data_IF_389099271645
#
_entry.id   IF_389099271645
#
_cell.length_a   1.000
_cell.length_b   1.000
_cell.length_c   1.000
_cell.angle_alpha   90.00
_cell.angle_beta   90.00
_cell.angle_gamma   90.00
#
_symmetry.space_group_name_H-M   'P 1'
#
loop_
_entity.id
_entity.type
_entity.pdbx_description
1 polymer ?
#
# COMPACT_ATOMS: atom_id res chain seq x y z
N UNK A 1 10.23 -3.04 -33.87
CA UNK A 1 9.88 -3.41 -32.21
C UNK A 1 8.08 -2.81 -32.25
N UNK A 2 7.02 -3.16 -32.48
CA UNK A 2 6.28 -2.59 -31.87
C UNK A 2 5.60 -2.11 -30.75
N UNK A 3 5.57 -1.07 -30.69
CA UNK A 3 5.47 -0.61 -28.19
C UNK A 3 3.58 -0.90 -28.29
N UNK A 4 3.29 -1.78 -28.25
CA UNK A 4 1.62 -1.96 -27.71
C UNK A 4 0.89 -0.86 -26.47
N UNK A 5 0.77 0.24 -27.01
CA UNK A 5 0.09 1.14 -26.03
C UNK A 5 -1.21 0.29 -25.36
N UNK A 6 -0.86 0.12 -23.84
CA UNK A 6 -2.38 -0.27 -23.24
C UNK A 6 -3.66 0.35 -23.87
N UNK A 7 -4.59 -0.18 -23.92
CA UNK A 7 -5.76 0.17 -24.56
C UNK A 7 -6.51 0.98 -23.21
N UNK A 8 -7.00 2.22 -23.49
CA UNK A 8 -7.47 2.76 -22.99
C UNK A 8 -8.81 3.06 -21.47
N UNK A 9 -9.41 1.17 -22.60
CA UNK A 9 -10.64 0.28 -21.37
C UNK A 9 -9.46 -0.41 -20.39
N UNK A 10 -8.13 -0.92 -20.70
CA UNK A 10 -7.56 -1.49 -19.73
C UNK A 10 -7.08 -0.53 -18.19
N UNK A 11 -6.49 0.62 -18.71
CA UNK A 11 -6.03 1.85 -17.80
C UNK A 11 -7.55 2.00 -16.90
N UNK A 12 -8.44 2.13 -17.43
CA UNK A 12 -10.01 2.37 -16.68
C UNK A 12 -10.49 1.46 -15.93
N UNK A 13 -10.40 -0.03 -16.09
CA UNK A 13 -10.67 -0.80 -15.48
C UNK A 13 -9.71 -1.18 -14.07
N UNK A 14 -8.44 -0.66 -14.21
CA UNK A 14 -7.80 -0.85 -13.20
C UNK A 14 -8.11 0.47 -11.82
N UNK A 15 -8.34 1.75 -12.48
CA UNK A 15 -9.27 2.55 -11.88
C UNK A 15 -9.83 2.06 -11.60
N UNK A 16 -11.54 1.27 -11.54
CA UNK A 16 -12.61 0.74 -11.14
C UNK A 16 -12.36 -0.45 -10.03
N UNK A 17 -11.64 -1.04 -10.13
CA UNK A 17 -11.25 -2.39 -9.24
C UNK A 17 -10.38 -1.47 -8.28
N UNK A 18 -9.21 -0.58 -7.93
CA UNK A 18 -8.94 -0.08 -6.85
C UNK A 18 -9.76 0.55 -6.33
N UNK A 19 -10.50 2.12 -7.09
CA UNK A 19 -11.74 2.05 -6.43
C UNK A 19 -12.68 1.57 -5.62
N UNK A 20 -13.45 0.13 -5.81
CA UNK A 20 -13.83 -0.77 -5.48
C UNK A 20 -13.35 -1.55 -4.25
N UNK A 21 -12.05 -1.81 -3.66
CA UNK A 21 -11.70 -2.36 -3.23
C UNK A 21 -11.17 -1.03 -2.15
N UNK A 22 -10.84 -0.19 -2.05
CA UNK A 22 -10.73 0.79 -1.75
C UNK A 22 -12.25 1.29 -1.06
N UNK A 23 -12.91 0.96 -1.41
CA UNK A 23 -14.22 1.64 -0.55
C UNK A 23 -14.08 0.86 0.61
N UNK A 24 -14.30 -0.76 -0.14
CA UNK A 24 -14.48 -1.85 1.13
C UNK A 24 -13.12 -1.66 2.44
N UNK A 25 -11.86 -1.06 2.11
CA UNK A 25 -10.95 -0.76 3.15
C UNK A 25 -11.43 0.25 3.85
N UNK A 26 -11.58 1.25 3.44
CA UNK A 26 -12.31 2.76 3.77
C UNK A 26 -13.49 2.43 4.61
N UNK A 27 -14.67 1.40 3.83
CA UNK A 27 -15.53 1.07 5.04
C UNK A 27 -15.27 0.53 5.89
N UNK A 28 -14.23 -0.93 6.02
CA UNK A 28 -13.38 -1.51 7.37
C UNK A 28 -13.02 -0.82 8.25
N UNK A 29 -12.78 0.45 7.62
CA UNK A 29 -12.15 1.04 8.62
C UNK A 29 -12.95 2.50 9.29
N UNK A 30 -14.34 2.49 8.16
CA UNK A 30 -15.42 2.89 9.36
C UNK A 30 -16.64 2.35 9.86
N UNK A 31 -16.57 1.36 9.54
CA UNK A 31 -17.53 0.49 10.07
C UNK A 31 -16.74 -0.25 11.61
N UNK A 32 -16.02 0.48 12.13
CA UNK A 32 -14.87 -0.46 13.39
C UNK A 32 -14.66 -2.12 13.52
N UNK A 33 -14.48 -2.37 12.14
CA UNK A 33 -13.90 -3.78 11.86
C UNK A 33 -12.50 -3.55 12.12
N UNK A 34 -11.37 -2.11 11.65
CA UNK A 34 -10.55 -2.20 12.85
C UNK A 34 -10.95 -1.14 14.40
N UNK A 35 -11.20 -2.22 15.36
CA UNK A 35 -11.83 -1.37 16.63
C UNK A 35 -10.43 -1.65 17.33
N UNK A 36 -9.58 -0.86 18.19
CA UNK A 36 -9.99 0.30 17.98
C UNK A 36 -9.20 1.02 17.48
N UNK A 37 -9.50 2.40 16.93
CA UNK A 37 -8.65 3.01 15.82
C UNK A 37 -7.31 2.97 15.45
N UNK A 38 -7.05 3.01 14.70
CA UNK A 38 -5.33 2.68 14.39
C UNK A 38 -4.69 3.65 15.16
N UNK A 39 -3.30 3.57 16.20
CA UNK A 39 -2.89 4.55 16.21
C UNK A 39 -1.65 4.93 15.52
N UNK A 40 -1.44 4.64 14.29
CA UNK A 40 -1.09 5.52 13.22
C UNK A 40 -0.61 4.47 12.01
N UNK A 41 -0.35 4.82 10.77
CA UNK A 41 -0.15 4.32 9.35
C UNK A 41 1.33 4.79 9.30
N UNK A 42 1.71 3.02 9.34
CA UNK A 42 3.16 3.14 8.40
C UNK A 42 3.59 2.52 7.44
N UNK A 43 3.81 3.62 6.21
CA UNK A 43 4.41 3.27 4.92
C UNK A 43 5.41 2.24 4.85
N UNK A 44 5.75 1.02 4.37
CA UNK A 44 6.88 -0.10 3.64
C UNK A 44 7.15 0.09 2.20
N UNK A 45 8.28 0.54 2.21
CA UNK A 45 9.06 0.20 0.62
C UNK A 45 10.13 0.42 0.24
N UNK A 46 10.43 -0.38 -0.80
CA UNK A 46 12.12 -0.19 -0.46
C UNK A 46 12.16 0.42 -2.22
N UNK A 47 13.62 1.15 -2.40
CA UNK A 47 13.57 1.46 -3.98
C UNK A 47 12.61 2.49 -4.24
N UNK A 48 11.74 2.18 -5.69
CA UNK A 48 11.23 3.34 -6.13
C UNK A 48 9.48 3.35 -5.29
N UNK A 49 9.42 2.36 -4.51
CA UNK A 49 8.48 2.22 -3.61
C UNK A 49 8.42 2.68 -2.45
N UNK A 50 9.78 2.72 -1.56
CA UNK A 50 10.07 3.87 -0.70
C UNK A 50 9.82 5.17 -0.86
N UNK A 51 10.49 5.46 -2.33
CA UNK A 51 9.71 6.98 -1.87
C UNK A 51 8.45 7.27 -2.50
N UNK A 52 7.73 6.12 -3.10
CA UNK A 52 6.39 6.41 -2.38
C UNK A 52 5.77 6.18 -1.20
N UNK A 53 6.32 5.27 -0.57
CA UNK A 53 6.19 5.25 1.07
C UNK A 53 6.22 6.80 1.55
N UNK A 54 7.06 7.57 1.23
CA UNK A 54 7.72 8.29 1.85
C UNK A 54 6.96 9.79 1.12
N UNK A 55 6.05 10.00 0.45
CA UNK A 55 5.01 10.41 0.02
C UNK A 55 3.70 10.24 0.47
N UNK A 56 2.93 8.61 0.95
CA UNK A 56 2.20 8.67 1.38
C UNK A 56 1.75 8.79 2.78
N UNK A 57 3.22 8.69 3.77
CA UNK A 57 3.39 9.21 4.51
C UNK A 57 3.13 10.77 4.91
N UNK A 58 3.57 11.21 4.06
CA UNK A 58 2.96 12.81 3.99
C UNK A 58 2.09 12.80 3.88
N UNK A 59 1.31 12.40 2.63
CA UNK A 59 0.11 12.97 2.64
C UNK A 59 -0.93 12.36 3.66
N UNK A 60 -0.82 11.77 4.06
CA UNK A 60 -1.47 10.90 5.64
C UNK A 60 -1.57 12.20 6.70
N UNK A 61 -0.34 12.22 6.97
CA UNK A 61 -0.34 13.63 7.86
C UNK A 61 -0.90 15.19 7.78
N UNK A 62 -0.99 14.86 6.13
CA UNK A 62 -1.72 16.68 5.92
C UNK A 62 -3.16 16.37 6.03
N UNK A 63 -3.73 15.18 6.09
CA UNK A 63 -5.43 14.48 6.41
C UNK A 63 -5.19 14.72 7.84
N UNK A 64 -4.49 15.12 8.22
CA UNK A 64 -4.36 14.30 10.16
C UNK A 64 -4.41 13.24 10.84
N UNK A 65 -3.73 12.70 9.81
CA UNK A 65 -3.06 11.41 10.40
C UNK A 65 -1.83 11.20 10.86
N UNK A 66 -2.10 10.12 12.32
CA UNK A 66 -0.12 10.39 12.31
C UNK A 66 0.42 9.22 11.21
N UNK A 67 1.23 9.37 11.00
CA UNK A 67 2.17 8.39 9.79
C UNK A 67 3.65 8.65 10.00
N UNK A 68 4.33 7.71 9.10
CA UNK A 68 5.43 7.38 9.00
C UNK A 68 5.89 6.60 8.08
N UNK A 69 6.96 6.33 7.39
CA UNK A 69 7.58 5.55 6.37
C UNK A 69 9.05 5.01 6.61
N UNK A 70 8.68 3.47 6.41
CA UNK A 70 10.25 2.81 6.66
C UNK A 70 10.57 2.59 4.79
N UNK A 71 12.09 2.41 4.50
CA UNK A 71 12.97 2.37 3.29
C UNK A 71 14.17 1.36 3.86
N UNK A 72 14.30 1.49 4.95
CA UNK A 72 15.23 0.62 5.12
C UNK A 72 15.10 -1.08 4.94
N UNK A 73 15.73 -1.79 4.23
CA UNK A 73 15.10 -3.37 4.16
C UNK A 73 15.46 -3.64 5.60
N UNK A 74 16.48 -3.27 6.60
CA UNK A 74 17.26 -3.89 7.83
C UNK A 74 16.80 -3.50 9.24
N UNK A 75 15.31 -2.53 8.59
CA UNK A 75 14.75 -1.85 9.88
C UNK A 75 14.61 -3.32 11.36
N UNK A 76 14.66 -2.32 11.91
CA UNK A 76 13.86 -3.32 12.97
C UNK A 76 12.95 -3.42 13.80
N UNK A 77 12.09 -4.47 13.47
CA UNK A 77 10.38 -4.27 14.10
C UNK A 77 10.73 -5.28 15.52
N UNK A 78 10.72 -4.02 16.09
CA UNK A 78 11.04 -4.88 17.71
C UNK A 78 10.02 -4.32 18.77
N UNK A 79 9.25 -2.83 18.47
CA UNK A 79 8.60 -2.34 19.50
C UNK A 79 7.18 -2.33 19.82
N UNK A 80 6.63 -2.59 21.00
CA UNK A 80 4.84 -2.12 20.95
C UNK A 80 4.56 -0.91 20.44
N UNK A 81 5.29 -0.16 20.17
CA UNK A 81 4.78 1.28 19.36
C UNK A 81 4.03 1.24 18.13
N UNK A 82 4.18 -0.37 17.43
CA UNK A 82 3.36 -0.43 16.61
C UNK A 82 2.24 -1.42 16.57
N UNK A 83 1.86 -1.94 17.79
CA UNK A 83 0.97 -2.32 18.24
C UNK A 83 -0.47 -1.30 18.34
N UNK A 84 -1.59 -1.87 17.21
CA UNK A 84 -2.81 -1.29 16.89
C UNK A 84 -2.45 0.00 15.58
N UNK A 85 -1.49 -0.28 15.12
CA UNK A 85 -0.85 0.69 13.45
C UNK A 85 -1.59 0.01 12.35
N UNK A 86 -1.29 0.89 11.39
CA UNK A 86 -1.77 -0.34 10.14
C UNK A 86 -0.36 -0.23 9.13
N UNK A 87 0.42 -0.89 8.58
CA UNK A 87 1.50 -1.08 7.83
C UNK A 87 0.88 -0.93 6.66
N UNK A 88 1.02 -0.38 5.27
CA UNK A 88 1.05 -0.25 4.26
C UNK A 88 2.09 -0.73 3.29
N UNK A 89 2.07 -1.79 2.73
CA UNK A 89 3.54 -2.60 2.33
C UNK A 89 3.44 -2.34 0.99
N UNK A 90 4.31 -1.57 0.48
CA UNK A 90 4.26 -1.17 -1.28
C UNK A 90 4.98 -2.10 -1.99
N UNK A 91 4.95 -2.95 -2.71
CA UNK A 91 5.60 -3.75 -3.38
C UNK A 91 5.03 -3.96 -4.95
N UNK A 92 5.78 -3.51 -5.76
CA UNK A 92 5.10 -3.99 -7.21
C UNK A 92 4.98 -5.38 -7.42
N UNK A 93 6.17 -6.14 -6.89
CA UNK A 93 5.79 -7.58 -7.32
C UNK A 93 5.30 -8.66 -6.93
N UNK A 94 5.74 -7.76 -5.13
CA UNK A 94 5.14 -8.55 -3.98
C UNK A 94 5.91 -9.86 -3.33
N UNK A 95 6.72 -10.01 -4.08
CA UNK A 95 7.97 -11.09 -3.78
C UNK A 95 8.67 -10.62 -3.16
N UNK A 96 9.18 -9.18 -3.35
CA UNK A 96 10.32 -8.33 -2.38
C UNK A 96 10.76 -9.58 -1.36
N UNK A 97 11.70 -9.86 -0.88
CA UNK A 97 12.10 -11.03 0.34
C UNK A 97 12.02 -10.33 1.57
N UNK A 98 12.53 -8.67 1.29
CA UNK A 98 12.84 -8.02 2.54
C UNK A 98 11.44 -7.18 3.01
N UNK A 99 10.46 -6.94 2.06
CA UNK A 99 9.49 -6.68 2.45
C UNK A 99 8.77 -8.03 2.77
N UNK A 100 9.28 -9.19 2.55
CA UNK A 100 8.18 -10.41 3.49
C UNK A 100 8.79 -10.50 4.31
N UNK A 101 10.22 -10.18 4.54
CA UNK A 101 10.07 -10.29 6.33
C UNK A 101 9.96 -9.27 6.82
N UNK A 102 9.81 -7.99 6.57
CA UNK A 102 9.51 -7.01 7.29
C UNK A 102 7.45 -6.93 6.97
N UNK A 103 6.89 -7.42 6.68
CA UNK A 103 5.53 -7.84 6.37
C UNK A 103 5.15 -8.87 7.91
N UNK A 104 6.22 -9.96 8.05
CA UNK A 104 5.72 -10.54 8.46
C UNK A 104 6.02 -10.32 10.36
N UNK A 105 7.63 -9.40 10.69
CA UNK A 105 7.81 -9.00 11.42
C UNK A 105 6.37 -7.96 12.07
N UNK A 106 5.69 -7.04 11.55
CA UNK A 106 4.92 -6.10 11.91
C UNK A 106 3.57 -7.19 11.78
N UNK A 107 3.47 -8.27 11.41
CA UNK A 107 2.50 -9.01 11.75
C UNK A 107 2.39 -10.16 13.13
N UNK A 108 4.00 -10.63 13.72
CA UNK A 108 4.06 -10.29 14.76
C UNK A 108 3.96 -9.68 16.00
N UNK A 109 3.81 -8.54 15.63
CA UNK A 109 3.49 -7.27 16.77
C UNK A 109 2.02 -6.59 16.91
N UNK A 110 1.26 -7.43 16.15
CA UNK A 110 -0.33 -7.52 16.15
C UNK A 110 -0.57 -5.78 15.16
N UNK A 111 0.07 -5.35 14.15
CA UNK A 111 0.28 -4.52 13.00
C UNK A 111 -0.41 -4.99 12.20
N UNK A 112 -2.02 -4.13 11.33
CA UNK A 112 -2.48 -4.86 10.36
C UNK A 112 -1.89 -4.32 9.06
N UNK A 113 -2.10 -5.00 8.40
CA UNK A 113 -1.14 -4.95 6.94
C UNK A 113 -2.15 -5.03 5.75
N UNK A 114 -1.92 -3.46 5.19
CA UNK A 114 -2.56 -3.58 3.52
C UNK A 114 -1.28 -3.57 2.88
N UNK A 115 -1.22 -4.49 1.96
CA UNK A 115 -0.50 -4.64 0.47
C UNK A 115 -1.16 -3.88 -0.65
N UNK A 116 -0.42 -3.07 -1.34
CA UNK A 116 -0.71 -2.33 -2.18
C UNK A 116 0.21 -3.30 -3.50
N UNK A 117 0.11 -3.71 -4.22
CA UNK A 117 1.29 -4.69 -5.36
C UNK A 117 0.15 -4.59 -6.42
N UNK A 118 0.85 -5.46 -7.52
CA UNK A 118 0.37 -5.12 -8.91
C UNK A 118 0.20 -6.85 -9.68
N UNK A 119 0.28 -7.71 -8.45
CA UNK A 119 -0.64 -9.10 -8.82
C UNK A 119 -1.25 -9.38 -7.19
N UNK A 120 -2.47 -10.11 -7.02
CA UNK A 120 -3.18 -10.23 -6.51
C UNK A 120 -3.48 -11.69 -5.71
N UNK A 121 -2.10 -12.37 -5.90
CA UNK A 121 -1.76 -13.87 -6.06
C UNK A 121 -0.19 -13.94 -4.98
N UNK A 122 0.09 -12.87 -5.00
CA UNK A 122 1.57 -12.68 -5.08
C UNK A 122 1.67 -13.13 -3.09
N UNK A 123 2.92 -13.11 -3.00
CA UNK A 123 3.46 -13.47 -1.35
C UNK A 123 2.85 -12.56 -0.50
N UNK A 124 3.10 -11.27 -1.04
CA UNK A 124 2.68 -10.31 0.24
C UNK A 124 1.00 -10.18 0.32
N UNK A 125 0.53 -10.57 -1.03
CA UNK A 125 -0.95 -10.01 -1.12
C UNK A 125 -1.68 -11.31 -0.25
N UNK A 126 -1.28 -12.42 -0.19
CA UNK A 126 -1.34 -13.90 0.72
C UNK A 126 -1.32 -13.66 2.34
N UNK A 127 -0.27 -12.72 2.07
CA UNK A 127 -0.24 -12.55 3.83
C UNK A 127 -0.66 -11.25 4.55
N UNK A 128 -1.08 -10.63 3.49
CA UNK A 128 -1.66 -8.93 4.39
C UNK A 128 -3.03 -9.58 4.78
N UNK A 129 -3.48 -8.99 5.39
CA UNK A 129 -5.05 -8.45 6.07
C UNK A 129 -5.73 -8.04 5.06
N UNK A 130 -5.92 -7.30 3.93
CA UNK A 130 -6.10 -6.39 2.93
C UNK A 130 -5.29 -6.33 1.44
N UNK A 131 -5.61 -6.65 0.58
CA UNK A 131 -4.72 -6.41 -0.66
C UNK A 131 -4.93 -5.70 -1.46
N UNK A 132 -4.56 -4.75 -2.12
CA UNK A 132 -5.14 -3.98 -2.85
C UNK A 132 -4.24 -4.04 -4.27
N UNK A 133 -4.84 -4.73 -5.62
CA UNK A 133 -3.86 -5.39 -6.59
C UNK A 133 -4.46 -4.12 -7.39
N UNK A 134 -3.52 -4.02 -8.56
CA UNK A 134 -3.59 -2.57 -9.58
C UNK A 134 -3.52 -3.25 -11.09
N UNK A 135 -2.96 -4.58 -11.18
CA UNK A 135 -2.98 -5.18 -12.89
C UNK A 135 -2.57 -4.36 -13.94
N UNK A 136 -1.04 -4.09 -14.07
CA UNK A 136 -0.63 -2.83 -15.33
C UNK A 136 0.45 -4.49 -15.76
N UNK A 137 0.77 -3.71 -16.90
CA UNK A 137 1.74 -4.59 -17.75
C UNK A 137 3.48 -4.54 -17.35
N UNK A 138 4.35 -5.64 -16.44
CA UNK A 138 5.35 -5.16 -16.16
C UNK A 138 6.42 -4.75 -17.17
N UNK A 139 7.10 -4.15 -16.73
CA UNK A 139 8.08 -3.66 -17.56
C UNK A 139 9.18 -4.09 -16.65
N UNK A 140 10.38 -4.62 -17.40
CA UNK A 140 12.04 -4.65 -17.24
C UNK A 140 12.80 -4.09 -18.08
N UNK A 141 13.71 -3.39 -17.63
CA UNK A 141 14.76 -2.93 -18.41
C UNK A 141 16.33 -4.28 -17.86
N UNK A 142 16.96 -5.20 -18.95
CA UNK A 142 17.65 -5.84 -18.62
C UNK A 142 17.67 -7.05 -18.02
N UNK A 143 16.20 -7.84 -17.66
CA UNK A 143 15.35 -8.62 -16.74
C UNK A 143 14.92 -8.38 -15.79
N UNK A 144 15.84 -7.18 -15.27
CA UNK A 144 15.77 -6.96 -13.73
C UNK A 144 15.59 -5.89 -12.85
N UNK A 145 15.92 -4.61 -13.83
CA UNK A 145 15.35 -3.42 -13.34
C UNK A 145 13.87 -3.43 -13.73
N UNK A 146 13.04 -3.03 -12.63
CA UNK A 146 11.73 -3.16 -12.54
C UNK A 146 11.48 -1.34 -12.99
N UNK A 147 10.96 -1.11 -14.14
CA UNK A 147 10.16 0.46 -14.51
C UNK A 147 9.00 0.51 -14.43
N UNK A 148 8.07 -0.50 -13.80
CA UNK A 148 6.69 -0.72 -14.11
C UNK A 148 6.04 0.23 -13.47
N UNK A 149 4.90 1.27 -13.74
CA UNK A 149 4.51 2.61 -13.79
C UNK A 149 3.67 2.33 -12.18
N UNK A 150 4.17 3.19 -11.53
CA UNK A 150 3.30 2.85 -10.06
C UNK A 150 2.55 4.01 -9.59
N UNK A 151 2.11 4.88 -11.16
CA UNK A 151 1.21 5.67 -10.71
C UNK A 151 -0.54 5.44 -10.20
N UNK A 152 -0.85 3.93 -10.42
CA UNK A 152 -1.84 3.43 -9.64
C UNK A 152 -1.79 3.19 -8.08
N UNK A 153 -0.32 3.05 -7.63
CA UNK A 153 -0.54 3.11 -6.22
C UNK A 153 -0.51 4.81 -5.87
N UNK A 154 0.32 5.54 -6.17
CA UNK A 154 -0.03 6.65 -6.03
C UNK A 154 -1.59 7.31 -5.77
N UNK A 155 -2.18 6.42 -6.77
CA UNK A 155 -3.78 7.04 -7.34
C UNK A 155 -4.10 6.18 -5.65
N UNK A 156 -3.89 5.50 -5.47
CA UNK A 156 -4.66 4.77 -4.24
C UNK A 156 -4.30 4.96 -2.94
N UNK A 157 -3.28 5.35 -2.52
CA UNK A 157 -3.07 6.33 -1.86
C UNK A 157 -3.57 6.99 -0.74
N UNK A 158 -3.89 8.29 -2.10
CA UNK A 158 -4.33 9.63 -2.41
C UNK A 158 -5.72 9.00 -1.66
N UNK A 159 -6.36 8.34 -2.25
CA UNK A 159 -8.11 7.69 -2.21
C UNK A 159 -8.19 7.45 -1.15
N UNK A 160 -7.25 6.70 -0.11
CA UNK A 160 -7.53 6.20 1.11
C UNK A 160 -7.21 7.58 1.88
N UNK A 161 -6.36 7.77 1.58
CA UNK A 161 -5.56 9.44 2.29
C UNK A 161 -7.10 9.89 2.72
N UNK A 162 -7.75 10.75 1.11
CA UNK A 162 -8.58 11.65 1.07
C UNK A 162 -10.13 11.03 2.22
N UNK A 163 -10.14 9.89 1.68
CA UNK A 163 -11.31 9.22 2.38
C UNK A 163 -11.11 9.42 4.09
N UNK A 164 -9.91 8.68 4.53
CA UNK A 164 -9.77 9.13 5.79
C UNK A 164 -9.97 10.76 6.73
N UNK A 165 -9.61 11.84 5.95
CA UNK A 165 -9.36 13.10 5.92
C UNK A 165 -10.64 13.85 6.33
N UNK A 166 -11.71 12.91 4.83
CA UNK A 166 -13.02 13.49 5.40
C UNK A 166 -13.97 12.67 6.31
N UNK A 167 -13.78 11.51 6.95
CA UNK A 167 -14.49 11.33 8.21
C UNK A 167 -14.39 11.69 9.40
N UNK A 168 -13.29 13.24 9.54
CA UNK A 168 -12.82 13.75 10.86
C UNK A 168 -13.16 15.32 10.38
N UNK A 169 -13.65 15.53 8.91
CA UNK A 169 -14.20 17.16 8.82
C UNK A 169 -15.89 16.92 9.22
N UNK A 170 -16.44 16.03 9.39
CA UNK A 170 -18.13 15.85 10.10
C UNK A 170 -18.44 15.69 11.16
N UNK A 171 -17.62 15.75 12.27
CA UNK A 171 -17.45 15.89 13.54
C UNK A 171 -17.24 17.27 13.91
#
# INVERSE_FOLDING_TARGET
>A
MRRRSIPASAKFSVFLKASATTNLISYSMKRRTISPPPSGFIFVGISTSGALGKYGARFFSNVGKFSTHIDDPYYPVNSDMYKNAVAIMLSVSGETEEILRLASQFSLHHCKIISITNNETSSLARLADFNLSYHVPQHLIGGHHNITTQIPVLYIIETIGKRLGHINSEK
#
